data_IF_286271028161
#
_entry.id   IF_286271028161
#
_cell.length_a   1.000
_cell.length_b   1.000
_cell.length_c   1.000
_cell.angle_alpha   90.00
_cell.angle_beta   90.00
_cell.angle_gamma   90.00
#
_symmetry.space_group_name_H-M   'P 1'
#
loop_
_entity.id
_entity.type
_entity.pdbx_description
1 polymer ?
#
# COMPACT_ATOMS: atom_id res chain seq x y z
N UNK A 1 17.36 -6.59 6.57
CA UNK A 1 16.40 -6.38 5.24
C UNK A 1 15.18 -6.33 5.23
N UNK A 2 14.71 -4.82 5.08
CA UNK A 2 13.19 -4.26 4.91
C UNK A 2 12.61 -4.75 3.62
N UNK A 3 11.24 -4.95 4.08
CA UNK A 3 10.14 -5.93 2.65
C UNK A 3 10.66 -4.60 1.36
N UNK A 4 10.66 -3.44 1.95
CA UNK A 4 11.42 -2.48 0.45
C UNK A 4 12.39 -3.06 -0.19
N UNK A 5 13.38 -3.22 0.70
CA UNK A 5 15.02 -3.85 -0.08
C UNK A 5 14.32 -5.35 -0.49
N UNK A 6 13.51 -5.90 -0.41
CA UNK A 6 12.84 -7.43 -0.76
C UNK A 6 12.27 -7.04 -2.20
N UNK A 7 11.21 -6.75 -1.99
CA UNK A 7 10.77 -5.58 -3.43
C UNK A 7 11.09 -5.43 -4.07
N UNK A 8 12.08 -4.19 -3.97
CA UNK A 8 13.56 -3.81 -5.19
C UNK A 8 14.21 -4.60 -5.58
N UNK A 9 15.00 -5.84 -4.81
CA UNK A 9 15.44 -6.96 -5.42
C UNK A 9 14.31 -7.99 -6.39
N UNK A 10 13.56 -8.38 -6.25
CA UNK A 10 12.46 -8.74 -6.55
C UNK A 10 12.28 -8.24 -7.66
N UNK A 11 11.86 -7.15 -7.97
CA UNK A 11 11.79 -6.33 -9.27
C UNK A 11 13.02 -5.94 -10.45
N UNK A 12 14.09 -6.08 -9.31
CA UNK A 12 15.47 -5.93 -10.26
C UNK A 12 16.10 -6.92 -10.87
N UNK A 13 15.93 -8.19 -10.28
CA UNK A 13 15.94 -10.02 -10.83
C UNK A 13 14.74 -9.96 -11.97
N UNK A 14 14.00 -9.05 -11.87
CA UNK A 14 12.65 -9.02 -12.93
C UNK A 14 13.28 -7.93 -14.08
N UNK A 15 14.11 -7.43 -13.94
CA UNK A 15 14.78 -5.97 -15.05
C UNK A 15 14.00 -5.02 -14.73
N UNK A 16 13.99 -4.81 -13.48
CA UNK A 16 12.84 -3.25 -13.59
C UNK A 16 13.34 -2.44 -12.67
N UNK A 17 14.08 -1.24 -13.39
CA UNK A 17 14.75 -0.36 -12.34
C UNK A 17 13.59 0.68 -11.85
N UNK A 18 13.94 0.83 -10.47
CA UNK A 18 13.14 2.24 -10.05
C UNK A 18 13.75 3.25 -9.83
N UNK A 19 13.11 3.97 -10.26
CA UNK A 19 13.41 5.67 -10.47
C UNK A 19 13.33 6.12 -9.03
N UNK A 20 14.58 6.48 -8.20
CA UNK A 20 14.90 7.12 -6.37
C UNK A 20 14.39 8.69 -7.40
N UNK A 21 13.47 9.21 -6.53
CA UNK A 21 13.37 11.06 -6.76
C UNK A 21 14.79 11.00 -6.47
N UNK A 22 15.12 12.20 -7.66
CA UNK A 22 16.59 12.59 -7.12
C UNK A 22 16.31 13.78 -6.40
N UNK A 23 16.86 13.66 -5.06
CA UNK A 23 17.57 14.17 -4.32
C UNK A 23 17.94 15.92 -4.92
N UNK A 24 17.05 16.38 -5.11
CA UNK A 24 17.13 17.75 -5.20
C UNK A 24 18.07 18.44 -4.05
N UNK A 25 19.26 19.13 -4.69
CA UNK A 25 19.94 19.61 -4.29
C UNK A 25 19.74 21.23 -2.78
N UNK A 26 18.67 21.34 -3.71
CA UNK A 26 17.76 22.77 -3.03
C UNK A 26 16.97 22.72 -1.95
N UNK A 27 16.77 21.05 -1.32
CA UNK A 27 16.42 21.11 -0.10
C UNK A 27 17.36 20.62 0.92
N UNK A 28 18.60 20.12 0.76
CA UNK A 28 19.71 20.58 1.28
C UNK A 28 20.26 21.61 1.93
N UNK A 29 20.00 22.44 1.01
CA UNK A 29 20.78 23.93 0.43
C UNK A 29 19.31 24.74 2.02
N UNK A 30 18.58 24.68 1.81
CA UNK A 30 17.28 25.07 2.61
C UNK A 30 17.51 24.50 4.29
N UNK A 31 17.33 23.08 4.20
CA UNK A 31 17.53 22.42 6.08
C UNK A 31 18.79 23.11 6.30
N UNK A 32 20.04 23.55 5.49
CA UNK A 32 21.25 23.91 5.75
C UNK A 32 21.45 25.27 6.61
N UNK A 33 20.22 26.39 6.16
CA UNK A 33 20.18 27.42 6.45
C UNK A 33 19.12 27.44 7.69
N UNK A 34 18.29 26.57 7.63
CA UNK A 34 17.07 26.50 8.64
C UNK A 34 17.97 25.99 9.90
N UNK A 35 18.36 24.87 9.34
CA UNK A 35 19.65 24.27 11.00
C UNK A 35 20.67 25.20 11.81
N UNK A 36 21.06 26.40 10.81
CA UNK A 36 21.95 27.15 11.24
C UNK A 36 21.28 27.86 11.62
N UNK A 37 20.07 28.79 11.49
CA UNK A 37 18.96 29.71 12.14
C UNK A 37 18.36 29.25 13.37
N UNK A 38 18.68 27.93 13.50
CA UNK A 38 18.20 27.00 14.76
C UNK A 38 18.78 26.71 15.77
N UNK A 39 20.48 27.20 15.65
CA UNK A 39 21.23 26.61 17.00
C UNK A 39 21.36 27.89 17.27
N UNK A 40 21.30 29.51 16.82
CA UNK A 40 21.74 30.36 17.43
C UNK A 40 20.38 31.13 18.17
N UNK A 41 19.20 30.03 18.76
CA UNK A 41 18.25 30.94 19.49
C UNK A 41 17.61 29.60 20.00
N UNK A 42 17.34 29.26 21.37
CA UNK A 42 17.05 28.43 22.12
C UNK A 42 17.71 28.00 22.93
N UNK A 43 18.44 28.70 23.86
CA UNK A 43 18.53 28.14 25.35
C UNK A 43 17.45 29.21 26.40
N UNK A 44 16.57 27.75 26.95
CA UNK A 44 15.27 28.54 27.52
C UNK A 44 13.80 28.42 26.78
N UNK A 45 12.88 27.38 26.67
CA UNK A 45 12.06 26.94 27.34
C UNK A 45 11.28 25.51 26.88
N UNK A 46 11.71 24.48 27.54
CA UNK A 46 10.83 23.19 27.49
C UNK A 46 9.36 23.44 27.57
N UNK A 47 9.23 22.77 25.74
CA UNK A 47 7.61 22.51 25.53
C UNK A 47 7.55 21.86 24.27
N UNK A 48 7.13 20.66 24.20
CA UNK A 48 7.03 20.00 23.10
C UNK A 48 6.65 20.36 22.12
N UNK A 49 6.88 20.50 21.26
CA UNK A 49 6.14 20.92 19.63
C UNK A 49 6.02 20.16 18.82
N UNK A 50 5.33 19.11 18.82
CA UNK A 50 5.49 18.31 17.42
C UNK A 50 5.41 18.73 16.45
N UNK A 51 6.32 18.42 15.04
CA UNK A 51 6.61 18.70 14.06
C UNK A 51 5.37 19.13 13.01
N UNK A 52 5.05 19.99 12.04
CA UNK A 52 4.13 20.03 11.16
C UNK A 52 5.07 19.53 10.16
N UNK A 53 5.05 18.17 9.75
CA UNK A 53 5.68 17.76 8.56
C UNK A 53 4.21 16.96 7.41
N UNK A 54 4.70 17.62 6.13
CA UNK A 54 3.78 17.77 4.99
C UNK A 54 3.83 16.29 4.58
N UNK A 55 2.28 15.65 3.88
CA UNK A 55 1.96 14.29 3.56
C UNK A 55 2.61 13.82 2.08
N UNK A 56 3.64 13.04 2.71
CA UNK A 56 3.95 12.17 1.52
C UNK A 56 4.85 10.94 2.80
N UNK A 57 3.80 10.06 2.15
CA UNK A 57 3.58 8.49 2.57
C UNK A 57 4.18 8.28 3.66
N UNK A 58 3.16 7.72 4.59
CA UNK A 58 3.09 6.88 5.75
C UNK A 58 3.68 5.82 5.74
N UNK A 59 5.06 5.56 6.22
CA UNK A 59 6.25 4.41 6.02
C UNK A 59 6.38 3.65 7.58
N UNK A 60 5.64 4.29 8.21
CA UNK A 60 5.35 3.73 9.72
C UNK A 60 4.31 2.23 9.77
N UNK A 61 3.35 2.39 8.93
CA UNK A 61 2.84 1.02 8.97
C UNK A 61 3.43 -0.60 8.30
N UNK A 62 4.15 -1.31 8.92
CA UNK A 62 4.71 -2.12 8.02
C UNK A 62 3.24 -3.03 8.25
N UNK A 63 2.77 -3.74 6.97
CA UNK A 63 1.51 -4.67 6.66
C UNK A 63 2.14 -5.95 7.56
N UNK A 64 0.76 -5.99 8.17
CA UNK A 64 0.92 -7.55 8.72
C UNK A 64 0.50 -9.03 7.76
N UNK A 65 0.49 -8.98 7.12
CA UNK A 65 0.24 -10.00 6.01
C UNK A 65 0.59 -9.59 4.58
N UNK A 66 1.63 -9.53 3.80
CA UNK A 66 1.75 -9.12 2.21
C UNK A 66 1.65 -10.63 1.54
N UNK A 67 0.57 -11.04 0.00
CA UNK A 67 0.53 -11.62 -0.42
C UNK A 67 0.87 -11.53 -1.97
N UNK A 68 2.04 -11.53 -2.65
CA UNK A 68 2.46 -11.60 -4.15
C UNK A 68 1.51 -12.69 -4.96
N UNK A 69 1.19 -11.82 -6.14
CA UNK A 69 0.40 -13.16 -6.83
C UNK A 69 0.29 -12.28 -8.78
N UNK A 70 1.26 -13.63 -9.32
CA UNK A 70 0.77 -13.11 -10.52
C UNK A 70 -0.43 -13.43 -11.45
N UNK A 71 -1.16 -12.55 -11.92
CA UNK A 71 -2.28 -12.88 -12.71
C UNK A 71 -2.35 -14.20 -13.89
N UNK A 72 -3.35 -14.63 -13.57
CA UNK A 72 -3.66 -15.88 -14.48
C UNK A 72 -4.35 -15.21 -15.75
N UNK A 73 -5.51 -14.70 -16.22
CA UNK A 73 -6.08 -14.08 -17.01
C UNK A 73 -5.67 -12.60 -17.33
N UNK A 74 -4.98 -11.72 -16.85
CA UNK A 74 -4.30 -10.93 -17.06
C UNK A 74 -3.19 -10.57 -17.41
N UNK A 75 -2.41 -10.69 -19.05
CA UNK A 75 -1.06 -10.52 -19.14
C UNK A 75 0.10 -9.41 -18.35
N UNK A 76 0.84 -9.80 -17.32
CA UNK A 76 1.66 -8.95 -17.10
C UNK A 76 1.06 -8.41 -15.78
N UNK A 77 -0.11 -8.61 -15.34
CA UNK A 77 -0.49 -8.04 -13.98
C UNK A 77 -0.22 -8.49 -13.16
N UNK A 78 0.13 -8.01 -11.91
CA UNK A 78 0.43 -8.68 -10.93
C UNK A 78 -0.72 -7.84 -9.63
N UNK A 79 -0.71 -8.67 -8.69
CA UNK A 79 -1.00 -8.17 -7.58
C UNK A 79 -0.48 -8.40 -5.99
N UNK A 80 -0.74 -7.62 -5.61
CA UNK A 80 0.09 -7.20 -4.13
C UNK A 80 -1.42 -7.11 -3.37
N UNK A 81 -1.50 -8.35 -2.27
CA UNK A 81 -2.41 -7.86 -0.89
C UNK A 81 -1.85 -7.34 0.38
N UNK A 82 -2.41 -6.31 0.64
CA UNK A 82 -1.65 -6.30 1.79
C UNK A 82 -2.76 -6.24 3.22
N UNK A 83 -2.33 -6.43 4.57
CA UNK A 83 -3.22 -6.19 5.34
C UNK A 83 -2.47 -5.07 6.57
N UNK A 84 -2.86 -3.94 6.24
CA UNK A 84 -2.58 -2.91 6.98
C UNK A 84 -3.80 -2.05 7.64
N UNK A 85 -3.80 -2.09 9.15
CA UNK A 85 -5.02 -1.98 10.70
C UNK A 85 -5.82 -2.90 10.30
N UNK A 86 -5.49 -4.53 10.10
CA UNK A 86 -6.52 -5.06 9.92
C UNK A 86 -7.18 -4.92 8.54
N UNK A 87 -6.86 -3.88 7.68
CA UNK A 87 -7.84 -3.91 6.56
C UNK A 87 -7.14 -4.35 5.43
N UNK A 88 -7.98 -4.82 4.69
CA UNK A 88 -7.25 -5.82 3.41
C UNK A 88 -6.96 -4.35 2.57
N UNK A 89 -5.98 -4.80 1.77
CA UNK A 89 -5.83 -3.53 0.74
C UNK A 89 -5.16 -3.95 -0.46
N UNK A 90 -6.05 -4.22 -1.84
CA UNK A 90 -5.34 -4.79 -3.05
C UNK A 90 -4.17 -3.54 -4.37
N UNK A 91 -3.30 -3.73 -3.97
CA UNK A 91 -2.48 -3.32 -5.02
C UNK A 91 -2.47 -4.23 -6.56
N UNK A 92 -3.22 -3.08 -7.04
CA UNK A 92 -3.03 -4.57 -8.96
C UNK A 92 -1.85 -3.16 -9.70
N UNK A 93 -0.92 -4.00 -10.02
CA UNK A 93 -0.03 -3.56 -10.84
C UNK A 93 -0.41 -3.81 -12.43
N UNK A 94 -0.26 -3.29 -13.24
CA UNK A 94 -0.46 -3.32 -14.75
C UNK A 94 0.73 -2.48 -15.75
N UNK A 95 0.93 -3.47 -16.72
CA UNK A 95 1.92 -2.94 -17.67
C UNK A 95 1.27 -1.35 -18.48
N UNK A 96 2.26 -0.44 -18.40
CA UNK A 96 1.27 0.01 -19.15
C UNK A 96 0.59 0.40 -20.51
N UNK A 97 1.89 -0.64 -21.21
CA UNK A 97 1.59 -0.91 -22.57
C UNK A 97 2.35 -2.98 -22.72
N UNK A 98 2.04 -3.44 -23.74
CA UNK A 98 2.23 -4.62 -23.29
C UNK A 98 4.15 -5.29 -23.60
N UNK A 99 4.65 -5.97 -22.69
CA UNK A 99 6.18 -6.07 -22.24
C UNK A 99 6.82 -4.87 -22.41
N UNK A 100 5.96 -3.50 -21.60
CA UNK A 100 6.44 -2.51 -20.73
C UNK A 100 7.40 -3.11 -19.62
N UNK A 101 8.64 -2.49 -19.49
CA UNK A 101 8.84 -2.38 -17.94
C UNK A 101 8.22 -1.50 -17.01
N UNK A 102 7.53 -0.60 -17.59
CA UNK A 102 6.99 0.52 -16.74
C UNK A 102 5.21 0.05 -16.51
N UNK A 103 5.29 0.05 -15.48
CA UNK A 103 3.68 -0.32 -14.48
C UNK A 103 2.80 1.11 -13.91
N UNK A 104 1.61 1.27 -13.95
CA UNK A 104 1.03 1.15 -13.43
C UNK A 104 0.49 0.82 -12.20
N UNK A 105 0.08 1.80 -10.75
CA UNK A 105 -0.41 1.29 -9.39
C UNK A 105 -2.06 1.36 -9.40
N UNK A 106 -2.36 0.83 -9.26
CA UNK A 106 -3.94 0.78 -8.68
C UNK A 106 -4.32 0.43 -7.26
N UNK A 107 -4.37 1.23 -6.38
CA UNK A 107 -4.85 0.84 -4.96
C UNK A 107 -6.33 0.99 -4.93
N UNK A 108 -6.76 -0.79 -4.85
CA UNK A 108 -8.26 -1.41 -4.50
C UNK A 108 -8.78 -1.41 -2.60
N UNK A 109 -9.22 -0.62 -2.58
CA UNK A 109 -10.38 -0.77 -1.23
C UNK A 109 -11.56 -1.20 -1.18
N UNK A 110 -11.32 -1.91 -0.13
CA UNK A 110 -13.57 -2.20 -0.22
C UNK A 110 -13.79 -0.71 0.57
N UNK A 111 -15.17 -0.80 0.14
CA UNK A 111 -16.09 0.85 0.63
C UNK A 111 -16.15 0.47 1.91
N UNK A 112 -15.87 1.74 2.99
CA UNK A 112 -16.64 1.70 4.10
C UNK A 112 -17.96 1.08 4.52
N UNK A 113 -18.60 1.52 2.90
CA UNK A 113 -20.14 0.49 2.67
C UNK A 113 -19.92 -0.43 2.61
N UNK A 114 -19.59 -0.91 2.73
CA UNK A 114 -19.13 -2.66 2.73
C UNK A 114 -19.03 -3.11 4.09
N UNK A 115 -20.48 -4.34 4.18
CA UNK A 115 -20.79 -4.92 5.29
C UNK A 115 -19.21 -5.81 5.77
N UNK A 116 -18.16 -6.44 4.96
CA UNK A 116 -17.07 -7.16 4.64
C UNK A 116 -15.56 -6.30 5.48
N UNK A 117 -15.85 -4.61 5.36
CA UNK A 117 -15.13 -4.39 6.20
C UNK A 117 -15.38 -4.04 7.82
N UNK A 118 -16.67 -3.90 7.78
CA UNK A 118 -16.81 -4.46 9.61
C UNK A 118 -16.71 -5.52 9.77
N UNK A 119 -17.47 -6.53 9.21
CA UNK A 119 -16.60 -7.91 10.06
C UNK A 119 -15.31 -7.98 9.89
N UNK A 120 -14.57 -8.00 8.80
CA UNK A 120 -13.06 -8.05 9.21
C UNK A 120 -12.30 -7.44 10.31
N UNK A 121 -12.78 -6.06 10.53
CA UNK A 121 -12.04 -5.30 12.12
C UNK A 121 -12.64 -6.60 13.38
N UNK A 122 -13.66 -6.90 13.52
CA UNK A 122 -14.53 -7.41 14.21
C UNK A 122 -13.61 -8.92 14.91
N UNK A 123 -13.72 -9.95 13.30
CA UNK A 123 -12.92 -11.04 13.34
C UNK A 123 -11.71 -11.03 13.17
N UNK A 124 -10.68 -9.77 13.58
CA UNK A 124 -9.52 -9.62 14.48
C UNK A 124 -9.28 -9.63 15.62
N UNK A 125 -10.55 -8.71 16.38
CA UNK A 125 -10.49 -8.26 17.91
C UNK A 125 -11.02 -9.82 18.60
N UNK A 126 -11.90 -10.34 17.79
CA UNK A 126 -12.91 -11.30 18.88
C UNK A 126 -11.99 -12.71 19.51
N UNK A 127 -11.99 -13.15 20.65
CA UNK A 127 -11.45 -14.28 21.52
C UNK A 127 -12.12 -14.93 21.55
N UNK A 128 -11.96 -16.67 20.68
CA UNK A 128 -12.96 -17.42 21.31
C UNK A 128 -12.42 -18.25 21.93
N UNK A 129 -13.55 -19.40 22.19
CA UNK A 129 -12.59 -20.62 22.74
C UNK A 129 -11.57 -21.31 21.85
N UNK A 130 -10.93 -22.28 23.09
CA UNK A 130 -9.47 -22.97 22.69
C UNK A 130 -9.44 -23.56 21.02
N UNK A 131 -10.84 -24.49 20.77
CA UNK A 131 -11.11 -24.78 19.43
C UNK A 131 -10.91 -23.93 18.37
N UNK A 132 -11.63 -22.79 18.55
CA UNK A 132 -11.68 -21.40 17.58
C UNK A 132 -10.39 -21.30 17.16
N UNK A 133 -9.32 -20.98 18.19
CA UNK A 133 -8.52 -20.18 18.34
C UNK A 133 -7.61 -20.98 17.25
N UNK A 134 -7.46 -22.53 18.01
CA UNK A 134 -7.01 -23.66 16.93
C UNK A 134 -7.08 -23.36 15.33
N UNK A 135 -8.22 -23.16 15.05
CA UNK A 135 -8.48 -23.09 13.47
C UNK A 135 -8.60 -21.46 13.00
N UNK A 136 -8.74 -20.96 13.54
CA UNK A 136 -8.57 -19.12 13.25
C UNK A 136 -7.80 -18.47 12.19
N UNK A 137 -6.56 -18.94 12.11
CA UNK A 137 -5.84 -18.58 11.57
C UNK A 137 -6.10 -18.80 10.30
N UNK A 138 -6.13 -20.10 9.93
CA UNK A 138 -6.21 -21.10 8.35
C UNK A 138 -7.72 -20.14 8.27
N UNK A 139 -8.85 -19.69 8.33
CA UNK A 139 -10.13 -18.99 8.17
C UNK A 139 -9.78 -18.10 7.71
N UNK A 140 -9.00 -17.10 8.77
CA UNK A 140 -9.15 -15.92 8.58
C UNK A 140 -8.17 -15.78 7.10
N UNK A 141 -6.97 -16.60 6.75
CA UNK A 141 -6.09 -17.03 5.26
C UNK A 141 -7.24 -17.25 4.62
N UNK A 142 -8.41 -18.55 4.67
CA UNK A 142 -9.27 -18.39 3.45
C UNK A 142 -10.52 -17.19 3.30
N UNK A 143 -10.58 -16.22 4.12
CA UNK A 143 -11.70 -15.61 4.13
C UNK A 143 -10.68 -14.07 3.29
N UNK A 144 -9.19 -13.74 3.79
CA UNK A 144 -8.42 -13.26 2.91
C UNK A 144 -8.37 -13.32 1.36
N UNK A 145 -8.18 -13.97 1.21
CA UNK A 145 -8.34 -14.98 -0.18
C UNK A 145 -9.36 -14.99 -0.78
N UNK A 146 -10.28 -15.20 -0.19
CA UNK A 146 -11.95 -14.68 -1.02
C UNK A 146 -12.20 -13.39 -1.11
N UNK A 147 -11.86 -12.29 0.18
CA UNK A 147 -11.76 -11.12 0.04
C UNK A 147 -11.18 -10.33 -1.38
N UNK A 148 -9.82 -10.65 -1.27
CA UNK A 148 -8.88 -10.51 -2.46
C UNK A 148 -9.31 -10.77 -3.66
N UNK A 149 -10.14 -11.71 -4.33
CA UNK A 149 -10.57 -12.42 -5.31
C UNK A 149 -12.02 -11.45 -5.65
N UNK A 150 -12.46 -11.58 -4.64
CA UNK A 150 -13.83 -10.47 -4.79
C UNK A 150 -13.12 -9.11 -5.15
N UNK A 151 -12.52 -8.39 -4.50
CA UNK A 151 -11.57 -7.15 -5.25
C UNK A 151 -11.19 -7.37 -6.38
N UNK A 152 -10.93 -8.45 -6.86
CA UNK A 152 -9.84 -8.47 -8.18
C UNK A 152 -11.00 -8.62 -9.21
N UNK A 153 -12.34 -8.82 -8.68
CA UNK A 153 -13.62 -9.24 -9.94
C UNK A 153 -13.95 -8.15 -9.68
N UNK A 154 -14.28 -7.30 -8.80
CA UNK A 154 -14.76 -6.26 -9.17
C UNK A 154 -14.25 -4.57 -9.32
N UNK A 155 -12.54 -4.72 -9.42
CA UNK A 155 -11.85 -4.03 -10.26
C UNK A 155 -11.71 -4.44 -11.82
N UNK A 156 -11.85 -5.69 -12.07
CA UNK A 156 -12.61 -6.05 -13.58
C UNK A 156 -13.27 -5.75 -14.20
N UNK A 157 -14.22 -5.64 -13.05
CA UNK A 157 -15.68 -5.49 -13.54
C UNK A 157 -15.91 -3.61 -14.02
N UNK A 158 -15.14 -3.03 -13.61
CA UNK A 158 -14.83 -1.73 -13.69
C UNK A 158 -14.54 -0.91 -15.21
N UNK A 159 -14.33 0.12 -15.34
CA UNK A 159 -13.85 0.61 -16.53
C UNK A 159 -12.79 1.57 -15.72
N UNK A 160 -11.10 1.46 -16.07
CA UNK A 160 -10.21 2.13 -15.80
C UNK A 160 -10.34 3.00 -16.62
N UNK A 161 -10.56 3.25 -17.63
CA UNK A 161 -10.42 4.49 -18.33
C UNK A 161 -11.34 6.27 -18.30
N UNK A 162 -12.46 5.55 -17.78
CA UNK A 162 -13.32 6.95 -16.92
C UNK A 162 -12.96 6.62 -15.59
N UNK A 163 -12.44 5.93 -14.87
CA UNK A 163 -12.43 5.50 -13.50
C UNK A 163 -13.78 5.19 -12.67
N UNK A 164 -14.54 4.31 -13.14
CA UNK A 164 -15.74 4.02 -12.77
C UNK A 164 -15.67 2.91 -12.55
N UNK A 165 -16.22 2.38 -11.05
CA UNK A 165 -16.18 1.06 -10.53
C UNK A 165 -17.48 0.96 -9.62
N UNK A 166 -17.72 -0.40 -9.01
CA UNK A 166 -18.70 -0.72 -8.91
C UNK A 166 -18.75 -0.30 -7.34
N UNK A 167 -19.46 0.52 -6.18
CA UNK A 167 -19.44 1.16 -5.51
C UNK A 167 -19.26 0.32 -3.99
N UNK A 168 -18.82 -0.82 -4.23
CA UNK A 168 -18.30 -2.06 -2.91
C UNK A 168 -17.08 -1.74 -3.11
N UNK A 169 -16.33 -0.88 -4.21
CA UNK A 169 -14.67 -0.63 -4.15
C UNK A 169 -14.40 0.42 -4.11
N UNK A 170 -13.22 0.83 -3.34
CA UNK A 170 -12.45 2.49 -3.85
C UNK A 170 -11.16 2.26 -4.74
N UNK A 171 -11.12 2.97 -5.43
CA UNK A 171 -10.13 2.31 -6.91
C UNK A 171 -9.16 3.88 -7.04
N UNK A 172 -7.76 4.04 -6.42
CA UNK A 172 -7.28 5.30 -6.29
C UNK A 172 -5.39 4.61 -6.71
N UNK A 173 -5.54 5.87 -8.15
CA UNK A 173 -4.49 5.55 -9.00
C UNK A 173 -3.14 6.53 -8.01
N UNK A 174 -2.06 5.00 -7.54
CA UNK A 174 -1.40 5.51 -6.66
C UNK A 174 -0.09 5.99 -7.15
N UNK A 175 0.31 6.11 -8.35
CA UNK A 175 1.25 6.95 -9.79
C UNK A 175 1.50 5.92 -10.87
N UNK A 176 1.44 7.13 -12.21
CA UNK A 176 1.72 6.28 -13.12
C UNK A 176 3.43 6.31 -13.20
N UNK A 177 4.64 5.03 -13.29
CA UNK A 177 5.96 4.83 -13.27
C UNK A 177 6.34 5.66 -14.43
N UNK A 178 6.99 7.08 -14.52
CA UNK A 178 8.00 7.24 -15.56
C UNK A 178 7.44 8.03 -15.93
N UNK A 179 8.93 9.24 -16.94
CA UNK A 179 8.42 9.88 -17.92
C UNK A 179 9.77 9.64 -18.62
#
# INVERSE_FOLDING_TARGET
MNINEQFERFLADLGVEMERPDEDEREQHDKRQWLEKRNGQFRQDGQDMQSVQGDCWSDDILPEVSIFQASRDHYGVFYRLDILDTQPELRVLMPVERGAVKMDVYLVRLSERMPLTIGFAELGSYQGSNAYEHGREATLQHMLYAVAEMMKQLFWSGDLSSMTFPPEIEVYPLLRVGR
#
